data_IF_193686733525
#
_entry.id   IF_193686733525
#
_cell.length_a   1.000
_cell.length_b   1.000
_cell.length_c   1.000
_cell.angle_alpha   90.00
_cell.angle_beta   90.00
_cell.angle_gamma   90.00
#
_symmetry.space_group_name_H-M   'P 1'
#
loop_
_entity.id
_entity.type
_entity.pdbx_description
1 polymer ?
#
# COMPACT_ATOMS: atom_id res chain seq x y z
N UNK A 1 -45.13 -15.81 39.56
CA UNK A 1 -45.59 -15.06 38.72
C UNK A 1 -44.35 -14.02 38.92
N UNK A 2 -43.64 -14.50 37.40
CA UNK A 2 -42.18 -13.27 37.40
C UNK A 2 -42.90 -12.86 35.99
N UNK A 3 -42.99 -11.63 35.76
CA UNK A 3 -43.30 -10.98 34.67
C UNK A 3 -41.98 -10.69 33.88
N UNK A 4 -41.76 -11.36 32.29
CA UNK A 4 -41.01 -11.21 31.29
C UNK A 4 -41.22 -9.54 30.96
N UNK A 5 -39.54 -8.27 30.68
CA UNK A 5 -39.61 -7.45 30.22
C UNK A 5 -39.95 -7.55 28.48
N UNK A 6 -41.05 -6.86 28.17
CA UNK A 6 -41.13 -6.53 26.70
C UNK A 6 -40.32 -5.56 26.08
N UNK A 7 -39.12 -6.08 25.42
CA UNK A 7 -38.18 -4.92 24.62
C UNK A 7 -38.89 -4.99 23.11
N UNK A 8 -39.40 -3.55 23.14
CA UNK A 8 -39.80 -2.92 21.71
C UNK A 8 -38.48 -2.72 21.13
N UNK A 9 -38.19 -3.40 20.46
CA UNK A 9 -37.58 -3.23 19.00
C UNK A 9 -38.26 -1.90 17.88
N UNK A 10 -37.60 -0.68 18.43
CA UNK A 10 -38.36 0.30 17.18
C UNK A 10 -37.53 0.19 16.12
N UNK A 11 -38.31 -0.35 14.84
CA UNK A 11 -37.85 -0.62 13.53
C UNK A 11 -37.67 0.67 12.82
N UNK A 12 -35.71 0.79 12.45
CA UNK A 12 -35.72 1.52 11.58
C UNK A 12 -35.64 2.26 10.57
N UNK A 13 -36.74 3.04 9.89
CA UNK A 13 -37.24 3.08 8.07
C UNK A 13 -36.24 2.57 6.73
N UNK A 14 -36.64 1.53 6.48
CA UNK A 14 -35.95 1.85 5.15
C UNK A 14 -36.27 2.16 4.31
N UNK A 15 -35.36 3.48 3.95
CA UNK A 15 -35.65 3.87 2.48
C UNK A 15 -35.11 5.51 2.52
N UNK A 16 -33.80 5.53 2.92
CA UNK A 16 -33.15 7.11 1.88
C UNK A 16 -31.85 6.43 1.32
N UNK A 17 -31.51 6.03 -0.11
CA UNK A 17 -30.81 5.83 -0.99
C UNK A 17 -30.66 7.17 -1.53
N UNK A 18 -30.11 8.50 -1.56
CA UNK A 18 -29.48 9.75 -2.08
C UNK A 18 -28.87 8.89 -3.84
N UNK A 19 -29.50 8.35 -4.39
CA UNK A 19 -28.70 8.51 -5.99
C UNK A 19 -28.40 10.02 -6.11
N UNK A 20 -27.04 9.68 -5.97
CA UNK A 20 -26.59 11.80 -6.22
C UNK A 20 -25.75 11.08 -7.58
N UNK A 21 -26.75 11.71 -8.69
CA UNK A 21 -25.72 11.74 -10.22
C UNK A 21 -24.64 12.76 -10.13
N UNK A 22 -23.48 11.95 -11.09
CA UNK A 22 -22.17 12.33 -11.13
C UNK A 22 -22.43 13.75 -10.86
N UNK A 23 -21.73 14.50 -9.77
CA UNK A 23 -21.24 16.06 -10.20
C UNK A 23 -20.77 16.70 -11.31
N UNK A 24 -21.17 17.67 -11.85
CA UNK A 24 -20.53 17.94 -13.04
C UNK A 24 -19.00 18.77 -12.29
N UNK A 25 -17.90 18.70 -12.91
CA UNK A 25 -16.88 18.99 -12.37
C UNK A 25 -17.37 20.63 -11.82
N UNK A 26 -17.85 21.56 -12.73
CA UNK A 26 -18.16 23.23 -11.93
C UNK A 26 -18.62 23.24 -10.85
N UNK A 27 -19.30 22.29 -9.98
CA UNK A 27 -19.95 22.01 -9.02
C UNK A 27 -19.03 21.84 -7.68
N UNK A 28 -17.95 20.64 -8.27
CA UNK A 28 -16.60 20.60 -7.42
C UNK A 28 -16.11 21.10 -7.06
N UNK A 29 -15.84 22.19 -8.16
CA UNK A 29 -14.89 23.29 -7.76
C UNK A 29 -15.49 24.69 -6.86
N UNK A 30 -17.05 24.96 -6.97
CA UNK A 30 -17.38 25.19 -6.04
C UNK A 30 -17.71 24.79 -4.78
N UNK A 31 -17.75 23.65 -4.60
CA UNK A 31 -17.83 22.71 -3.40
C UNK A 31 -16.36 22.96 -2.77
N UNK A 32 -15.34 22.89 -3.32
CA UNK A 32 -13.78 23.28 -2.97
C UNK A 32 -13.82 24.60 -2.36
N UNK A 33 -14.66 25.29 -2.79
CA UNK A 33 -14.68 26.58 -1.96
C UNK A 33 -15.98 27.10 -1.28
N UNK A 34 -16.57 26.40 -0.88
CA UNK A 34 -17.35 26.54 -0.16
C UNK A 34 -16.99 25.67 1.46
N UNK A 35 -16.59 24.76 1.12
CA UNK A 35 -16.16 23.59 2.72
C UNK A 35 -14.92 24.18 3.33
N UNK A 36 -14.92 25.21 4.00
CA UNK A 36 -13.98 25.27 4.89
C UNK A 36 -14.48 25.41 6.52
N UNK A 37 -15.85 24.65 6.57
CA UNK A 37 -16.55 24.94 8.06
C UNK A 37 -16.95 23.30 8.51
N UNK A 38 -17.25 22.20 7.33
CA UNK A 38 -17.29 20.64 7.98
C UNK A 38 -16.98 19.66 7.34
N UNK A 39 -17.02 18.74 8.20
CA UNK A 39 -15.82 17.26 7.52
C UNK A 39 -16.41 16.94 6.83
N UNK A 40 -16.80 17.18 5.52
CA UNK A 40 -18.00 16.79 4.74
C UNK A 40 -16.92 15.54 3.82
N UNK A 41 -17.65 14.43 3.92
CA UNK A 41 -17.07 13.03 3.50
C UNK A 41 -17.60 13.00 1.86
N UNK A 42 -16.57 12.99 0.79
CA UNK A 42 -17.35 13.14 -0.41
C UNK A 42 -17.32 12.16 -1.26
N UNK A 43 -18.00 11.58 -1.54
CA UNK A 43 -18.27 10.04 -1.99
C UNK A 43 -18.53 10.12 -3.22
N UNK A 44 -17.75 9.22 -4.19
CA UNK A 44 -18.00 8.70 -5.88
C UNK A 44 -17.91 7.74 -5.76
N UNK A 45 -19.08 7.11 -6.98
CA UNK A 45 -18.88 5.28 -7.49
C UNK A 45 -18.20 4.96 -8.62
N UNK A 46 -17.45 4.82 -8.89
CA UNK A 46 -16.69 4.30 -10.46
C UNK A 46 -17.17 2.90 -10.06
N UNK A 47 -17.93 3.64 -11.62
CA UNK A 47 -18.65 2.85 -12.52
C UNK A 47 -17.84 1.27 -13.06
N UNK A 48 -18.11 0.05 -13.62
CA UNK A 48 -17.77 -0.60 -13.52
C UNK A 48 -16.99 -1.30 -15.01
N UNK A 49 -17.01 0.10 -15.92
CA UNK A 49 -16.41 0.08 -17.41
C UNK A 49 -14.80 0.81 -17.17
N UNK A 50 -14.53 1.24 -15.77
CA UNK A 50 -13.14 2.10 -15.37
C UNK A 50 -12.97 0.76 -14.68
N UNK A 51 -11.11 0.79 -14.95
CA UNK A 51 -10.47 -0.34 -14.30
C UNK A 51 -9.55 0.81 -13.55
N UNK A 52 -9.03 1.70 -13.37
CA UNK A 52 -7.98 2.49 -12.98
C UNK A 52 -8.60 3.39 -12.68
N UNK A 53 -8.28 4.54 -11.55
CA UNK A 53 -9.07 5.90 -10.85
C UNK A 53 -8.36 6.59 -12.23
N UNK A 54 -7.23 6.53 -12.54
CA UNK A 54 -6.52 7.58 -14.56
C UNK A 54 -7.60 7.59 -15.14
N UNK A 55 -8.60 6.72 -15.33
CA UNK A 55 -8.98 6.59 -16.71
C UNK A 55 -10.39 7.74 -16.23
N UNK A 56 -10.51 7.43 -14.93
CA UNK A 56 -12.18 8.22 -14.15
C UNK A 56 -11.57 9.60 -15.02
N UNK A 57 -13.32 10.39 -15.80
CA UNK A 57 -12.66 11.43 -15.80
C UNK A 57 -12.42 12.45 -15.10
N UNK A 58 -12.76 12.48 -13.74
CA UNK A 58 -12.85 13.70 -12.57
C UNK A 58 -11.34 13.47 -12.63
N UNK A 59 -10.69 12.36 -12.18
CA UNK A 59 -8.93 11.85 -12.06
C UNK A 59 -8.04 12.61 -12.96
N UNK A 60 -9.18 12.24 -14.17
CA UNK A 60 -7.85 12.07 -15.56
C UNK A 60 -7.80 13.21 -16.14
N UNK A 61 -8.61 14.47 -15.30
CA UNK A 61 -8.32 15.69 -15.69
C UNK A 61 -8.08 16.83 -14.66
N UNK A 62 -8.43 16.60 -13.43
CA UNK A 62 -8.17 16.80 -12.23
C UNK A 62 -6.84 16.59 -11.49
N UNK A 63 -6.42 15.43 -11.68
CA UNK A 63 -5.52 14.58 -10.59
C UNK A 63 -6.29 14.14 -9.50
N UNK A 64 -5.48 14.15 -7.96
CA UNK A 64 -6.08 13.79 -7.01
C UNK A 64 -6.32 14.98 -6.49
N UNK A 65 -7.46 14.57 -5.36
CA UNK A 65 -8.08 15.53 -4.72
C UNK A 65 -7.34 16.48 -3.56
N UNK A 66 -6.80 17.75 -3.32
CA UNK A 66 -5.77 18.44 -2.35
C UNK A 66 -6.30 18.48 -1.26
N UNK A 67 -5.89 18.43 -0.27
CA UNK A 67 -6.38 18.88 1.15
C UNK A 67 -7.07 17.45 1.85
N UNK A 68 -7.36 16.23 1.57
CA UNK A 68 -8.24 14.94 1.92
C UNK A 68 -7.50 13.77 2.33
N UNK A 69 -8.31 13.04 3.19
CA UNK A 69 -7.44 11.61 3.14
C UNK A 69 -8.70 10.91 2.05
N UNK A 70 -7.54 10.09 1.31
CA UNK A 70 -8.71 9.80 -0.12
C UNK A 70 -8.45 8.32 0.64
N UNK A 71 -10.04 7.41 0.59
CA UNK A 71 -9.89 6.10 0.52
C UNK A 71 -9.85 5.87 -0.87
N UNK A 72 -9.46 4.88 -1.27
CA UNK A 72 -9.42 4.64 -2.48
C UNK A 72 -10.03 3.38 -2.97
N UNK A 73 -10.77 2.66 -1.76
CA UNK A 73 -11.27 1.45 -1.95
C UNK A 73 -11.21 0.27 -2.58
N UNK A 74 -10.13 0.54 -3.23
CA UNK A 74 -9.65 -0.85 -4.05
C UNK A 74 -8.18 -0.84 -4.18
N UNK A 75 -7.12 -2.16 -3.87
CA UNK A 75 -5.63 -2.06 -4.16
C UNK A 75 -5.66 -1.89 -5.33
N UNK A 76 -4.91 -1.53 -5.78
CA UNK A 76 -3.80 -1.43 -7.05
C UNK A 76 -4.73 -0.47 -8.11
N UNK A 77 -5.67 -0.02 -7.97
CA UNK A 77 -5.66 1.12 -8.55
C UNK A 77 -5.58 2.44 -9.31
N UNK A 78 -4.52 2.46 -9.02
CA UNK A 78 -3.53 3.22 -9.98
C UNK A 78 -3.50 4.59 -9.23
N UNK A 79 -3.97 5.03 -7.55
CA UNK A 79 -4.02 6.60 -7.34
C UNK A 79 -2.44 6.89 -7.06
N UNK A 80 -1.70 6.20 -6.96
CA UNK A 80 -0.01 6.81 -6.82
C UNK A 80 0.25 7.24 -8.33
N UNK A 81 -0.72 6.12 -9.48
CA UNK A 81 0.11 6.82 -10.79
C UNK A 81 -0.63 7.93 -11.25
N UNK A 82 -1.70 8.23 -10.73
CA UNK A 82 -2.27 9.43 -11.37
C UNK A 82 -0.98 10.79 -10.75
N UNK A 83 -0.74 10.84 -9.82
CA UNK A 83 0.09 11.51 -9.25
C UNK A 83 1.60 11.53 -10.05
N UNK A 84 2.10 10.64 -10.60
CA UNK A 84 3.39 10.68 -11.27
C UNK A 84 3.03 10.78 -12.65
N UNK A 85 2.05 11.10 -13.14
CA UNK A 85 1.27 10.98 -14.75
C UNK A 85 0.79 12.48 -14.64
N UNK A 86 0.54 13.18 -13.81
CA UNK A 86 -0.27 14.81 -13.74
C UNK A 86 1.08 15.65 -13.98
N UNK A 87 0.51 16.32 -14.28
CA UNK A 87 1.67 17.41 -15.42
C UNK A 87 2.50 18.65 -13.34
N UNK A 88 1.86 18.12 -12.43
CA UNK A 88 2.19 19.00 -11.29
C UNK A 88 3.87 18.32 -10.71
N UNK A 89 4.48 18.88 -10.03
CA UNK A 89 5.65 19.17 -9.51
C UNK A 89 5.06 18.19 -8.47
N UNK A 90 5.87 16.83 -7.78
CA UNK A 90 5.05 15.90 -7.04
C UNK A 90 6.27 15.81 -6.06
N UNK A 91 5.82 15.26 -4.50
CA UNK A 91 6.40 14.21 -3.68
C UNK A 91 5.56 13.07 -3.23
N UNK A 92 5.66 11.99 -3.39
CA UNK A 92 5.18 11.03 -2.86
C UNK A 92 5.97 10.36 -1.56
N UNK A 93 5.24 10.74 -1.02
CA UNK A 93 5.73 9.93 0.07
C UNK A 93 5.30 8.78 0.81
N UNK A 94 6.08 7.31 1.16
CA UNK A 94 5.87 6.18 1.10
C UNK A 94 6.53 4.98 2.19
N UNK A 95 6.38 4.05 2.69
CA UNK A 95 6.16 3.41 3.71
C UNK A 95 8.13 2.73 3.40
N UNK A 96 8.19 2.03 2.26
CA UNK A 96 9.16 1.11 1.90
C UNK A 96 9.99 1.54 0.85
N UNK A 97 11.30 1.13 1.07
CA UNK A 97 11.84 1.37 -0.16
C UNK A 97 11.05 0.69 -1.50
N UNK A 98 11.25 -0.76 -1.57
CA UNK A 98 10.40 -1.47 -2.76
C UNK A 98 9.34 -0.43 -3.37
N UNK A 99 8.78 -0.18 -3.06
CA UNK A 99 7.30 0.79 -3.55
C UNK A 99 8.45 1.81 -4.34
N UNK A 100 8.86 2.57 -4.07
CA UNK A 100 10.02 3.54 -4.90
C UNK A 100 11.00 3.23 -6.12
N UNK A 101 11.63 1.81 -5.20
CA UNK A 101 12.10 1.16 -6.44
C UNK A 101 10.94 0.50 -7.93
N UNK A 102 10.28 -0.42 -7.36
CA UNK A 102 8.86 -0.83 -8.09
C UNK A 102 8.66 0.65 -9.52
N UNK A 103 8.43 1.53 -8.83
CA UNK A 103 8.08 2.62 -9.41
C UNK A 103 9.12 3.44 -10.39
N UNK A 104 10.01 3.44 -9.72
CA UNK A 104 11.13 3.95 -10.59
C UNK A 104 11.52 2.95 -11.47
N UNK A 105 11.61 1.80 -11.48
CA UNK A 105 11.93 0.77 -12.65
C UNK A 105 10.67 1.01 -14.01
N UNK A 106 9.61 0.80 -13.54
CA UNK A 106 8.33 1.23 -14.11
C UNK A 106 8.71 2.40 -15.33
N UNK A 107 8.39 3.31 -14.15
CA UNK A 107 8.32 4.45 -15.21
C UNK A 107 9.85 5.05 -15.76
N UNK A 108 10.59 5.01 -15.06
CA UNK A 108 12.19 5.07 -15.75
C UNK A 108 12.84 4.23 -17.00
N UNK A 109 11.98 3.20 -17.56
CA UNK A 109 12.44 2.02 -18.21
C UNK A 109 11.02 2.75 -19.50
N UNK A 110 10.24 3.04 -19.28
CA UNK A 110 9.42 3.45 -20.43
C UNK A 110 9.99 4.95 -21.03
N UNK A 111 10.95 5.41 -20.26
CA UNK A 111 10.82 6.78 -20.75
C UNK A 111 9.84 8.57 -20.30
N UNK A 112 8.95 8.10 -20.30
CA UNK A 112 7.68 8.68 -20.01
C UNK A 112 7.94 9.77 -18.96
N UNK A 113 8.26 9.22 -17.87
CA UNK A 113 8.44 9.63 -16.44
C UNK A 113 9.62 9.42 -15.67
N UNK A 114 10.75 10.61 -15.40
CA UNK A 114 11.66 10.32 -14.72
C UNK A 114 11.56 10.45 -13.02
N UNK A 115 11.26 9.52 -12.71
CA UNK A 115 11.50 9.44 -10.97
C UNK A 115 12.58 9.51 -10.27
N UNK A 116 13.03 9.88 -9.11
CA UNK A 116 13.75 10.18 -8.14
C UNK A 116 13.76 9.12 -6.97
N UNK A 117 14.15 8.43 -6.78
CA UNK A 117 13.69 7.82 -5.60
C UNK A 117 14.66 8.38 -4.56
N UNK A 118 14.22 9.07 -3.37
CA UNK A 118 15.51 9.32 -2.37
C UNK A 118 14.74 8.26 -0.72
N UNK A 119 15.78 7.74 -0.68
CA UNK A 119 15.72 6.90 0.75
C UNK A 119 17.34 6.76 1.39
N UNK A 120 17.63 5.68 2.00
CA UNK A 120 18.75 5.78 2.76
C UNK A 120 19.87 5.62 1.98
N UNK A 121 21.10 6.59 1.67
CA UNK A 121 21.77 6.65 0.89
C UNK A 121 22.37 7.45 -0.20
N UNK A 122 20.45 8.52 -0.60
CA UNK A 122 20.95 9.11 -1.68
C UNK A 122 20.88 10.27 -1.07
N UNK A 123 22.39 11.06 -1.57
CA UNK A 123 22.82 12.44 -1.22
C UNK A 123 21.85 13.87 -1.95
N UNK A 124 22.05 14.58 -0.74
CA UNK A 124 21.48 15.93 -1.45
C UNK A 124 22.17 16.62 -2.92
N UNK A 125 23.41 16.05 -3.15
CA UNK A 125 23.75 16.53 -4.65
C UNK A 125 22.97 15.87 -5.47
N UNK A 126 22.73 14.65 -5.36
CA UNK A 126 21.80 13.92 -6.07
C UNK A 126 20.33 14.37 -6.70
N UNK A 127 19.73 14.64 -5.47
CA UNK A 127 18.72 15.82 -5.58
C UNK A 127 18.69 16.47 -6.27
N UNK A 128 19.71 17.45 -5.71
CA UNK A 128 19.80 18.95 -5.99
C UNK A 128 20.32 18.41 -7.97
N UNK A 129 20.76 17.68 -8.60
CA UNK A 129 21.04 17.59 -9.61
C UNK A 129 19.92 17.25 -10.51
N UNK A 130 19.46 16.25 -9.96
CA UNK A 130 18.01 16.17 -10.56
C UNK A 130 17.33 17.00 -10.67
N UNK A 131 17.02 18.23 -9.54
CA UNK A 131 15.90 19.11 -10.04
C UNK A 131 16.46 20.28 -10.92
N UNK A 132 18.12 20.29 -10.91
CA UNK A 132 18.48 20.92 -12.03
C UNK A 132 18.47 20.45 -13.51
N UNK A 133 18.23 19.23 -13.90
CA UNK A 133 19.03 18.52 -14.89
C UNK A 133 17.29 18.11 -15.79
N UNK A 134 16.19 17.96 -14.77
CA UNK A 134 14.69 17.04 -14.92
C UNK A 134 14.49 18.40 -15.88
N UNK A 135 13.57 18.18 -17.26
CA UNK A 135 12.57 19.42 -17.89
C UNK A 135 11.31 18.87 -17.04
N UNK A 136 10.69 19.63 -17.41
CA UNK A 136 9.00 19.10 -17.24
C UNK A 136 8.85 19.04 -15.64
N UNK A 137 7.68 18.55 -15.33
CA UNK A 137 7.36 18.21 -13.73
C UNK A 137 8.46 17.17 -13.30
N UNK A 138 8.67 17.71 -11.97
CA UNK A 138 9.28 16.77 -10.83
C UNK A 138 8.52 15.80 -10.18
N UNK A 139 9.20 14.72 -10.35
CA UNK A 139 8.48 13.26 -9.75
C UNK A 139 9.63 12.51 -8.30
N UNK A 140 9.09 13.11 -7.87
CA UNK A 140 10.07 12.57 -6.36
C UNK A 140 9.65 11.22 -5.82
N UNK A 141 9.82 10.39 -5.02
CA UNK A 141 9.14 9.29 -4.29
C UNK A 141 10.33 9.34 -3.27
N UNK A 142 9.84 9.66 -1.93
CA UNK A 142 10.39 9.17 -1.24
C UNK A 142 10.45 8.41 0.41
N UNK A 143 10.84 7.89 1.03
CA UNK A 143 10.60 7.23 2.31
C UNK A 143 9.95 8.65 3.41
N UNK A 144 9.15 7.69 4.43
CA UNK A 144 8.94 8.58 5.49
C UNK A 144 9.88 9.33 6.24
N UNK A 145 11.10 8.40 6.38
CA UNK A 145 12.54 8.66 6.99
C UNK A 145 12.87 9.95 6.10
N UNK A 146 12.61 9.91 5.13
CA UNK A 146 13.54 11.15 4.23
C UNK A 146 12.76 12.16 3.57
N UNK A 147 11.58 12.48 4.14
CA UNK A 147 10.52 13.41 3.78
C UNK A 147 11.38 14.75 3.96
N UNK A 148 11.49 14.62 5.32
CA UNK A 148 12.13 16.31 5.97
C UNK A 148 13.51 16.76 4.96
N UNK A 149 13.89 15.64 4.84
CA UNK A 149 15.63 16.40 3.76
C UNK A 149 15.00 16.96 2.03
N UNK A 150 14.11 15.38 1.67
CA UNK A 150 13.22 16.27 0.53
C UNK A 150 12.98 17.87 0.54
N UNK A 151 12.21 18.19 0.92
CA UNK A 151 11.44 19.23 1.55
C UNK A 151 12.22 20.62 2.10
N UNK A 152 13.29 20.19 2.54
CA UNK A 152 14.54 20.98 3.05
C UNK A 152 15.17 21.43 1.82
N UNK A 153 14.96 20.84 0.65
CA UNK A 153 15.74 21.24 -0.43
C UNK A 153 15.36 21.54 -1.25
N UNK A 154 13.61 21.13 -2.28
CA UNK A 154 12.60 21.13 -2.76
C UNK A 154 11.78 22.55 -2.37
N UNK A 155 11.76 22.34 -0.71
CA UNK A 155 10.58 23.34 -0.18
C UNK A 155 9.44 23.27 -0.71
N UNK A 156 8.43 23.89 -0.65
CA UNK A 156 6.74 23.49 0.06
C UNK A 156 5.62 23.57 -0.91
N UNK A 157 6.40 23.94 -1.99
CA UNK A 157 5.00 24.28 -3.28
C UNK A 157 5.20 22.86 -4.23
N UNK A 158 5.24 21.62 -3.74
CA UNK A 158 5.29 20.44 -4.55
C UNK A 158 3.76 20.39 -4.08
N UNK A 159 3.17 19.13 -4.85
CA UNK A 159 2.15 18.72 -4.17
C UNK A 159 2.84 17.16 -3.52
N UNK A 160 2.13 17.16 -1.56
CA UNK A 160 2.71 16.24 -0.95
C UNK A 160 1.36 14.75 -1.25
N UNK A 161 1.66 13.65 -1.72
CA UNK A 161 0.82 12.69 -1.72
C UNK A 161 1.35 11.81 -0.67
N UNK A 162 1.00 11.66 0.58
CA UNK A 162 1.22 10.36 1.81
C UNK A 162 0.73 9.35 1.08
N UNK A 163 1.51 8.28 0.70
CA UNK A 163 0.85 7.09 0.28
C UNK A 163 0.72 5.68 1.66
N UNK A 164 -0.06 5.33 1.56
CA UNK A 164 -0.31 3.98 2.54
C UNK A 164 -0.80 4.41 4.03
N UNK A 165 -1.08 5.60 3.99
CA UNK A 165 -2.07 6.14 5.08
C UNK A 165 -1.76 5.38 6.66
N UNK A 166 -2.48 4.32 6.45
CA UNK A 166 -2.89 3.46 7.07
C UNK A 166 -1.58 2.79 8.08
N UNK A 167 -0.46 2.74 7.39
CA UNK A 167 0.91 2.58 8.03
C UNK A 167 1.46 3.20 8.85
N UNK A 168 1.09 4.99 8.70
CA UNK A 168 1.14 5.80 9.90
C UNK A 168 1.10 4.87 11.49
N UNK A 169 -0.46 4.29 11.43
CA UNK A 169 -0.50 4.12 12.74
C UNK A 169 -0.29 2.73 12.97
N UNK A 170 -0.10 1.77 12.57
CA UNK A 170 0.50 0.16 12.35
C UNK A 170 2.73 0.56 12.58
N UNK A 171 3.20 1.56 11.61
CA UNK A 171 4.30 1.38 12.19
C UNK A 171 4.39 3.18 13.41
N UNK A 172 3.70 3.78 13.99
CA UNK A 172 3.91 4.64 14.90
C UNK A 172 4.92 3.82 16.17
N UNK A 173 4.61 2.58 16.81
CA UNK A 173 5.11 2.43 17.78
C UNK A 173 6.44 1.60 17.34
N UNK A 174 7.33 1.96 16.03
CA UNK A 174 8.74 1.02 16.09
C UNK A 174 9.05 1.97 15.00
N UNK A 175 8.47 2.87 14.01
CA UNK A 175 9.45 4.35 13.82
C UNK A 175 8.51 5.54 13.81
N UNK A 176 7.87 5.52 15.26
CA UNK A 176 7.54 7.23 15.86
C UNK A 176 8.45 8.30 15.11
N UNK A 177 9.90 8.49 15.13
CA UNK A 177 10.59 9.42 14.32
C UNK A 177 9.93 9.85 12.76
N UNK A 178 10.15 8.67 12.17
CA UNK A 178 9.42 8.38 10.89
C UNK A 178 8.10 9.33 10.85
N UNK A 179 7.16 8.50 10.93
CA UNK A 179 6.29 8.80 11.25
C UNK A 179 5.46 10.32 11.60
N UNK A 180 6.41 10.71 13.11
CA UNK A 180 6.06 12.19 13.41
C UNK A 180 6.88 13.36 12.34
N UNK A 181 7.74 12.97 11.85
CA UNK A 181 8.47 14.07 10.44
C UNK A 181 7.28 14.08 9.83
N UNK A 182 6.77 13.33 9.37
CA UNK A 182 5.43 13.00 8.29
C UNK A 182 4.14 13.91 8.64
N UNK A 183 3.76 13.67 9.95
CA UNK A 183 3.18 14.79 10.60
C UNK A 183 3.70 16.12 10.79
N UNK A 184 4.54 16.24 10.90
CA UNK A 184 4.95 17.56 11.23
C UNK A 184 5.15 18.64 10.02
N UNK A 185 6.02 17.54 8.74
CA UNK A 185 5.96 18.22 7.79
C UNK A 185 4.86 18.65 6.70
N UNK A 186 3.69 17.68 6.33
CA UNK A 186 2.61 17.52 5.41
C UNK A 186 1.78 19.08 5.42
N UNK A 187 1.49 19.45 6.89
CA UNK A 187 1.17 21.17 6.93
C UNK A 187 2.05 22.18 6.27
N UNK A 188 3.13 21.94 6.41
CA UNK A 188 3.90 22.68 5.49
C UNK A 188 3.88 23.27 4.07
N UNK A 189 3.27 22.20 3.26
CA UNK A 189 3.10 22.04 2.24
C UNK A 189 1.95 22.61 1.48
N UNK A 190 1.77 23.37 0.63
CA UNK A 190 0.57 24.43 -0.05
C UNK A 190 -0.36 23.24 -0.20
N UNK A 191 -0.10 22.17 -1.56
CA UNK A 191 -1.48 21.37 -1.92
C UNK A 191 -0.64 19.66 -1.07
N UNK A 192 -1.52 18.65 -0.45
CA UNK A 192 -0.89 17.63 -0.08
C UNK A 192 -2.57 16.63 -0.13
N UNK A 193 -2.45 15.65 0.28
CA UNK A 193 -3.30 14.28 0.44
C UNK A 193 -2.85 13.53 0.83
N UNK A 194 -3.35 12.71 1.86
CA UNK A 194 -3.28 11.34 2.54
C UNK A 194 -4.19 10.00 1.40
N UNK A 195 -3.25 8.79 0.92
CA UNK A 195 -4.11 7.64 0.09
C UNK A 195 -3.73 6.85 0.86
N UNK A 196 -4.96 5.75 0.73
CA UNK A 196 -5.06 4.90 1.59
C UNK A 196 -6.13 3.77 0.91
N UNK A 197 -5.99 2.22 0.52
CA UNK A 197 -6.98 1.25 -0.04
C UNK A 197 -7.59 0.62 1.59
N UNK A 198 -7.07 0.87 2.74
CA UNK A 198 -7.37 0.25 3.98
C UNK A 198 -7.81 1.52 5.23
N UNK A 199 -9.19 1.88 5.01
CA UNK A 199 -9.79 3.26 5.47
C UNK A 199 -9.17 2.48 7.04
N UNK A 200 -9.24 3.69 7.53
CA UNK A 200 -8.97 3.83 9.10
C UNK A 200 -10.34 4.26 10.04
N UNK A 201 -10.73 3.30 10.82
CA UNK A 201 -12.18 3.73 11.76
C UNK A 201 -11.72 5.27 12.31
N UNK A 202 -12.47 6.05 12.63
CA UNK A 202 -12.27 7.42 13.01
C UNK A 202 -12.06 7.60 14.70
N UNK A 203 -12.19 6.74 15.43
CA UNK A 203 -12.24 6.30 16.73
C UNK A 203 -10.61 5.86 16.75
N UNK A 204 -10.15 5.11 15.64
CA UNK A 204 -8.44 4.53 15.84
C UNK A 204 -7.73 5.91 15.17
N UNK A 205 -8.16 6.71 14.83
CA UNK A 205 -7.84 7.86 13.66
C UNK A 205 -6.71 8.83 14.62
N UNK A 206 -5.51 9.12 14.21
CA UNK A 206 -4.87 10.07 15.12
C UNK A 206 -5.37 11.50 15.42
N UNK A 207 -5.57 11.85 16.10
CA UNK A 207 -6.18 13.06 16.72
C UNK A 207 -5.97 14.54 15.79
N UNK A 208 -4.25 14.70 15.04
CA UNK A 208 -4.00 15.72 14.40
C UNK A 208 -4.82 15.34 12.83
N UNK A 209 -4.99 14.35 12.36
CA UNK A 209 -5.97 13.99 11.29
C UNK A 209 -7.55 13.91 11.09
N UNK A 210 -8.06 13.79 12.57
CA UNK A 210 -9.54 13.65 12.88
C UNK A 210 -10.42 14.59 11.68
N UNK A 211 -9.62 16.17 12.09
CA UNK A 211 -10.27 17.32 10.85
C UNK A 211 -10.43 17.12 10.22
N UNK A 212 -9.68 16.50 9.12
CA UNK A 212 -9.03 16.42 7.51
C UNK A 212 -10.20 15.61 7.13
N UNK A 213 -11.01 16.78 5.98
CA UNK A 213 -12.13 15.66 5.32
C UNK A 213 -11.75 14.28 4.59
N UNK A 214 -12.62 13.40 4.71
CA UNK A 214 -12.56 11.82 3.76
C UNK A 214 -12.91 12.29 1.76
N UNK A 215 -12.15 11.84 1.22
CA UNK A 215 -12.48 11.62 -0.05
C UNK A 215 -12.78 10.01 -0.18
N UNK A 216 -14.22 9.49 -0.62
CA UNK A 216 -14.18 7.95 -0.65
C UNK A 216 -14.59 7.75 -1.94
N UNK A 217 -13.76 6.95 -2.64
CA UNK A 217 -14.42 6.07 -3.95
C UNK A 217 -15.18 4.68 -3.38
N UNK A 218 -16.18 4.48 -3.85
CA UNK A 218 -16.34 3.60 -3.98
C UNK A 218 -16.54 2.79 -5.53
N UNK A 219 -16.54 1.32 -5.53
CA UNK A 219 -16.34 0.71 -7.03
C UNK A 219 -17.58 -0.01 -7.03
N UNK A 220 -18.12 -0.01 -8.48
CA UNK A 220 -18.91 -1.05 -8.80
C UNK A 220 -18.58 -2.76 -8.81
N UNK A 221 -17.62 -2.32 -9.18
CA UNK A 221 -16.70 -3.65 -9.55
C UNK A 221 -16.00 -3.97 -8.56
N UNK A 222 -16.79 -4.83 -7.52
CA UNK A 222 -16.03 -5.70 -6.15
C UNK A 222 -15.37 -7.18 -6.65
N UNK A 223 -14.03 -6.73 -7.17
CA UNK A 223 -13.18 -8.34 -7.32
C UNK A 223 -13.64 -8.96 -5.30
N UNK A 224 -14.29 -10.20 -5.91
CA UNK A 224 -14.40 -11.00 -4.48
C UNK A 224 -12.80 -12.19 -4.52
N UNK A 225 -12.34 -11.58 -3.75
CA UNK A 225 -10.92 -12.88 -4.06
C UNK A 225 -11.15 -13.80 -2.68
N UNK A 226 -11.52 -14.91 -3.29
CA UNK A 226 -11.58 -16.39 -2.80
C UNK A 226 -10.40 -16.94 -2.16
N UNK A 227 -11.12 -16.86 -0.38
CA UNK A 227 -10.18 -17.13 0.31
C UNK A 227 -10.58 -18.29 0.82
N UNK A 228 -9.49 -19.56 1.07
CA UNK A 228 -9.32 -21.19 1.71
C UNK A 228 -8.72 -20.73 3.00
N UNK A 229 -9.44 -20.58 4.23
CA UNK A 229 -9.14 -20.41 5.00
C UNK A 229 -8.64 -22.31 5.36
N UNK A 230 -7.14 -22.62 5.77
CA UNK A 230 -6.96 -23.86 6.67
C UNK A 230 -6.83 -23.87 7.93
N UNK A 231 -7.49 -24.39 9.04
CA UNK A 231 -6.64 -24.42 10.25
C UNK A 231 -6.01 -25.84 10.61
N UNK A 232 -4.89 -25.89 10.96
CA UNK A 232 -3.67 -27.16 11.41
C UNK A 232 -3.20 -27.21 12.44
N UNK A 233 -2.80 -28.23 12.71
CA UNK A 233 -2.31 -28.33 13.88
C UNK A 233 -0.81 -28.19 13.85
N UNK A 234 -0.14 -29.15 13.09
CA UNK A 234 1.29 -28.32 12.66
C UNK A 234 1.66 -27.88 11.19
N UNK A 235 1.39 -26.72 11.31
CA UNK A 235 1.85 -25.44 9.75
C UNK A 235 2.63 -25.86 9.17
N UNK A 236 4.26 -25.79 10.28
CA UNK A 236 5.31 -26.37 8.87
C UNK A 236 5.45 -27.72 8.59
N UNK A 237 4.83 -28.68 8.59
CA UNK A 237 4.49 -30.01 8.47
C UNK A 237 3.49 -30.04 6.84
N UNK A 238 2.25 -28.37 7.11
CA UNK A 238 1.82 -28.21 6.33
C UNK A 238 2.15 -27.55 5.09
N UNK A 239 2.95 -26.58 5.12
CA UNK A 239 3.35 -25.66 4.30
C UNK A 239 4.63 -26.53 3.37
N UNK A 240 5.37 -27.49 4.29
CA UNK A 240 6.03 -28.90 3.80
C UNK A 240 5.83 -29.45 2.72
N UNK A 241 4.69 -30.19 2.73
CA UNK A 241 4.07 -30.43 2.19
C UNK A 241 3.40 -30.33 0.58
N UNK A 242 2.96 -28.46 0.87
CA UNK A 242 2.34 -27.46 -0.23
C UNK A 242 3.76 -27.32 -1.05
N UNK A 243 4.83 -27.33 -0.46
CA UNK A 243 5.75 -27.07 -1.55
C UNK A 243 6.20 -28.22 -2.25
N UNK A 244 6.31 -29.18 -1.62
CA UNK A 244 6.70 -30.61 -2.38
C UNK A 244 5.77 -30.55 -3.36
N UNK A 245 4.67 -31.36 -3.15
CA UNK A 245 3.49 -30.59 -4.50
C UNK A 245 3.83 -29.69 -5.36
N UNK A 246 4.37 -28.54 -5.37
CA UNK A 246 4.76 -27.42 -6.23
C UNK A 246 5.79 -27.70 -7.08
N UNK A 247 6.81 -28.59 -6.11
CA UNK A 247 8.71 -29.26 -6.88
C UNK A 247 8.42 -30.78 -7.43
N UNK A 248 7.41 -31.34 -6.69
CA UNK A 248 7.27 -32.44 -7.61
C UNK A 248 5.79 -32.31 -8.94
N UNK A 249 5.63 -31.35 -9.29
CA UNK A 249 4.93 -30.67 -10.10
C UNK A 249 3.44 -31.20 -9.90
N UNK A 250 2.96 -31.12 -8.97
CA UNK A 250 1.94 -31.89 -8.66
C UNK A 250 0.75 -30.81 -8.38
N UNK A 251 1.08 -29.62 -8.60
CA UNK A 251 0.96 -28.29 -8.58
C UNK A 251 1.33 -27.41 -9.84
N UNK A 252 0.23 -27.22 -10.31
CA UNK A 252 0.99 -26.13 -11.53
C UNK A 252 0.95 -24.76 -10.76
N UNK A 253 1.97 -24.07 -11.67
CA UNK A 253 2.06 -22.39 -10.98
C UNK A 253 3.08 -22.29 -10.01
N UNK A 254 3.88 -21.03 -9.68
CA UNK A 254 4.25 -20.99 -9.09
C UNK A 254 3.43 -20.61 -6.85
N UNK A 255 4.02 -20.68 -6.24
CA UNK A 255 4.08 -20.72 -5.17
C UNK A 255 4.60 -19.17 -4.44
N UNK A 256 3.72 -18.23 -3.75
CA UNK A 256 4.24 -16.78 -3.35
C UNK A 256 3.55 -17.28 -1.69
N UNK A 257 4.47 -17.57 -0.65
CA UNK A 257 4.68 -17.73 0.76
C UNK A 257 4.71 -16.39 1.77
N UNK A 258 3.50 -15.66 1.77
CA UNK A 258 3.66 -14.44 2.90
C UNK A 258 3.86 -14.66 4.36
N UNK A 259 4.93 -14.96 4.91
CA UNK A 259 5.30 -15.39 6.17
C UNK A 259 6.38 -14.42 7.08
N UNK A 260 5.68 -13.84 7.68
CA UNK A 260 6.40 -12.74 8.68
C UNK A 260 7.26 -13.73 9.82
N UNK A 261 8.02 -14.50 9.02
CA UNK A 261 9.27 -14.76 10.51
C UNK A 261 10.35 -15.44 9.24
N UNK A 262 11.53 -14.97 9.53
CA UNK A 262 12.89 -15.63 8.64
C UNK A 262 12.85 -16.63 8.90
N UNK A 263 12.44 -17.19 10.27
CA UNK A 263 13.28 -18.47 11.09
C UNK A 263 12.57 -19.40 10.59
N UNK A 264 10.93 -19.20 10.29
CA UNK A 264 10.23 -20.05 9.78
C UNK A 264 10.64 -20.40 8.17
N UNK A 265 10.92 -19.37 7.49
CA UNK A 265 11.63 -19.69 5.93
C UNK A 265 12.93 -20.46 6.27
N UNK A 266 13.79 -19.95 6.94
CA UNK A 266 15.15 -21.04 7.10
C UNK A 266 14.66 -22.42 7.63
N UNK A 267 14.04 -22.79 8.62
CA UNK A 267 13.11 -24.06 8.29
C UNK A 267 12.80 -24.76 7.03
N UNK A 268 12.13 -24.18 6.37
CA UNK A 268 11.51 -24.59 4.88
C UNK A 268 12.64 -24.61 4.19
N UNK A 269 13.47 -23.87 4.02
CA UNK A 269 14.74 -24.10 3.26
C UNK A 269 15.52 -24.76 3.43
N UNK A 270 15.53 -25.61 4.65
CA UNK A 270 16.51 -26.42 5.00
C UNK A 270 15.75 -28.36 4.94
N UNK A 271 14.44 -28.19 5.40
CA UNK A 271 13.45 -29.30 5.32
C UNK A 271 13.22 -29.57 4.13
N UNK A 272 12.88 -28.68 3.08
CA UNK A 272 12.36 -29.11 1.61
C UNK A 272 13.39 -29.01 0.31
N UNK A 273 14.94 -28.85 1.51
CA UNK A 273 16.55 -28.84 0.61
C UNK A 273 16.36 -27.45 -1.12
N UNK A 274 15.43 -26.73 -0.93
CA UNK A 274 15.62 -25.44 -1.28
C UNK A 274 17.10 -24.46 -1.83
N UNK A 275 16.76 -24.67 -2.69
CA UNK A 275 18.37 -23.60 -3.44
C UNK A 275 17.94 -21.99 -4.25
N UNK A 276 19.22 -21.67 -4.65
CA UNK A 276 18.85 -20.68 -5.42
C UNK A 276 18.13 -20.79 -6.81
N UNK A 277 18.32 -22.03 -7.62
CA UNK A 277 17.74 -21.92 -8.54
C UNK A 277 16.04 -22.28 -8.64
N UNK A 278 15.42 -22.70 -7.14
CA UNK A 278 13.79 -22.93 -7.54
C UNK A 278 13.44 -21.91 -6.60
N UNK A 279 13.75 -21.28 -5.97
CA UNK A 279 13.45 -20.17 -4.55
C UNK A 279 14.53 -19.08 -4.69
N UNK A 280 12.95 -17.93 -3.91
CA UNK A 280 13.31 -16.51 -3.93
C UNK A 280 12.92 -16.41 -2.45
N UNK A 281 13.40 -15.48 -1.81
CA UNK A 281 13.44 -15.13 -0.76
C UNK A 281 13.26 -13.46 -0.41
N UNK A 282 12.91 -12.69 -0.09
CA UNK A 282 12.65 -11.24 0.09
C UNK A 282 12.59 -11.05 1.71
N UNK A 283 13.36 -10.59 2.66
CA UNK A 283 13.04 -9.45 3.78
C UNK A 283 14.15 -8.58 3.89
N UNK A 284 13.86 -7.79 5.42
CA UNK A 284 14.54 -6.56 5.16
C UNK A 284 16.08 -6.74 5.16
N UNK A 285 16.90 -5.97 4.39
CA UNK A 285 18.38 -5.59 4.63
C UNK A 285 19.00 -5.65 5.55
N UNK A 286 18.25 -5.08 6.49
CA UNK A 286 18.86 -4.61 8.03
C UNK A 286 18.64 -5.77 8.88
N UNK A 287 18.69 -7.30 8.41
CA UNK A 287 18.27 -8.18 9.51
C UNK A 287 19.75 -9.05 9.02
N UNK A 288 21.05 -8.31 8.95
CA UNK A 288 21.99 -9.07 8.70
C UNK A 288 22.12 -10.61 9.33
N UNK A 289 21.50 -10.82 10.61
CA UNK A 289 21.87 -11.86 11.64
C UNK A 289 21.02 -13.31 10.70
N UNK A 290 20.03 -12.93 9.92
CA UNK A 290 19.69 -14.26 9.01
C UNK A 290 19.98 -14.59 7.59
N UNK A 291 21.29 -13.51 6.93
CA UNK A 291 22.49 -13.96 6.18
C UNK A 291 22.74 -15.30 6.31
N UNK A 292 23.10 -16.11 7.77
CA UNK A 292 23.81 -16.87 8.34
C UNK A 292 22.71 -18.08 7.87
N UNK A 293 21.31 -17.73 8.29
CA UNK A 293 20.55 -18.67 8.54
C UNK A 293 19.46 -19.70 7.38
N UNK A 294 19.65 -18.59 6.33
CA UNK A 294 19.15 -19.19 4.66
C UNK A 294 20.18 -19.56 3.83
N UNK A 295 21.16 -20.30 5.11
CA UNK A 295 22.31 -21.11 4.14
C UNK A 295 21.49 -21.91 2.69
N UNK A 296 22.00 -21.60 1.55
CA UNK A 296 21.82 -21.74 0.18
C UNK A 296 20.73 -20.83 -0.54
N UNK A 297 20.28 -20.39 0.01
CA UNK A 297 19.69 -18.96 -0.55
C UNK A 297 19.34 -17.73 -0.19
N UNK A 298 20.00 -16.69 -1.40
CA UNK A 298 19.88 -15.24 -1.12
C UNK A 298 19.08 -14.35 -1.16
N UNK A 299 18.96 -13.65 -0.25
CA UNK A 299 18.23 -12.20 -0.26
C UNK A 299 17.97 -11.78 -1.17
N UNK A 300 16.81 -11.80 -2.68
CA UNK A 300 16.88 -11.17 -3.30
C UNK A 300 15.64 -9.68 -3.18
N UNK A 301 15.39 -9.36 -4.33
CA UNK A 301 14.39 -7.92 -4.50
C UNK A 301 13.16 -8.21 -5.05
N UNK A 302 12.41 -7.33 -4.97
CA UNK A 302 10.63 -7.76 -5.59
C UNK A 302 10.99 -7.79 -6.67
N UNK A 303 11.76 -6.81 -7.57
CA UNK A 303 12.54 -6.66 -9.33
C UNK A 303 12.62 -7.96 -9.84
N UNK A 304 13.13 -9.15 -9.12
CA UNK A 304 13.93 -10.23 -9.41
C UNK A 304 12.84 -11.19 -10.17
N UNK A 305 13.51 -12.18 -10.84
CA UNK A 305 12.44 -13.09 -11.48
C UNK A 305 11.76 -13.87 -10.56
N UNK A 306 10.32 -14.39 -10.75
CA UNK A 306 9.66 -14.78 -9.92
C UNK A 306 10.78 -16.88 -9.92
N UNK A 307 10.39 -17.51 -9.12
CA UNK A 307 10.68 -19.11 -8.59
C UNK A 307 9.53 -19.63 -8.85
N UNK A 308 9.80 -20.83 -8.65
CA UNK A 308 8.74 -22.26 -8.06
C UNK A 308 8.45 -21.55 -6.68
N UNK A 309 9.22 -21.88 -5.87
CA UNK A 309 8.34 -21.10 -4.63
C UNK A 309 9.10 -19.65 -4.13
N UNK A 310 8.54 -19.02 -3.37
CA UNK A 310 9.09 -17.52 -3.13
C UNK A 310 8.45 -17.43 -1.83
N UNK A 311 9.35 -16.74 -0.79
CA UNK A 311 8.73 -16.39 0.22
C UNK A 311 8.92 -14.63 0.68
N UNK A 312 8.14 -14.42 1.24
CA UNK A 312 7.86 -12.52 1.71
C UNK A 312 7.56 -12.75 2.69
N UNK A 313 8.77 -11.58 3.68
CA UNK A 313 8.26 -10.76 4.82
C UNK A 313 7.52 -9.73 4.98
N UNK A 314 7.28 -9.09 5.95
CA UNK A 314 6.71 -7.95 6.16
C UNK A 314 7.12 -6.90 5.12
N UNK A 315 7.91 -6.98 4.71
CA UNK A 315 8.87 -6.28 3.62
C UNK A 315 8.02 -5.60 2.66
N UNK A 316 7.16 -6.86 2.56
CA UNK A 316 6.30 -6.92 0.92
C UNK A 316 5.10 -7.07 0.87
N UNK A 317 4.71 -6.97 2.32
CA UNK A 317 2.94 -7.13 2.55
C UNK A 317 2.64 -6.19 1.62
N UNK A 318 3.06 -5.24 1.59
CA UNK A 318 2.14 -4.27 1.08
C UNK A 318 3.22 -3.22 0.21
N UNK A 319 2.57 -2.77 -1.22
CA UNK A 319 3.01 -2.10 -2.31
C UNK A 319 3.92 -2.75 -2.97
N UNK A 320 3.99 -4.31 -2.38
CA UNK A 320 4.95 -5.05 -3.99
C UNK A 320 4.02 -5.71 -5.26
N UNK A 321 4.16 -4.88 -6.13
CA UNK A 321 3.20 -5.47 -7.62
C UNK A 321 3.89 -7.20 -8.00
N UNK A 322 3.51 -8.17 -7.54
CA UNK A 322 3.55 -9.53 -8.35
C UNK A 322 3.33 -9.99 -9.28
N UNK A 323 3.60 -9.53 -10.46
CA UNK A 323 3.22 -10.37 -11.47
C UNK A 323 3.67 -11.68 -12.04
N UNK A 324 2.48 -12.36 -11.58
CA UNK A 324 2.38 -14.10 -11.57
C UNK A 324 1.02 -14.59 -11.52
N UNK A 325 0.68 -14.61 -12.94
CA UNK A 325 -0.69 -14.76 -13.33
C UNK A 325 -1.09 -16.34 -13.29
N UNK A 326 -0.38 -17.35 -12.69
CA UNK A 326 0.08 -18.02 -12.30
C UNK A 326 -0.21 -18.73 -10.90
N UNK A 327 0.80 -17.73 -10.43
CA UNK A 327 0.86 -17.68 -8.98
C UNK A 327 -0.17 -18.48 -7.99
N UNK A 328 0.05 -19.28 -6.84
CA UNK A 328 -0.46 -19.39 -6.29
C UNK A 328 0.02 -18.65 -4.83
N UNK A 329 -0.99 -17.98 -4.03
CA UNK A 329 -0.93 -17.03 -3.12
C UNK A 329 -1.14 -17.86 -1.77
N UNK A 330 -0.59 -18.08 -0.85
CA UNK A 330 -0.55 -18.84 0.51
C UNK A 330 -0.10 -17.57 1.77
N UNK A 331 -0.96 -17.14 3.02
CA UNK A 331 -0.73 -16.87 4.17
C UNK A 331 -0.76 -17.42 5.26
N UNK A 332 0.92 -17.59 5.70
CA UNK A 332 0.74 -18.44 6.42
C UNK A 332 1.45 -17.43 8.17
N UNK A 333 0.18 -17.73 9.02
CA UNK A 333 -0.16 -17.27 10.48
C UNK A 333 -0.10 -18.35 11.34
N UNK A 334 0.48 -18.24 12.65
CA UNK A 334 0.62 -18.82 13.58
C UNK A 334 0.15 -18.07 14.80
N UNK A 335 -1.19 -18.71 15.23
CA UNK A 335 -1.65 -17.95 16.46
C UNK A 335 -1.00 -17.38 17.56
N UNK A 336 -0.53 -18.46 18.00
CA UNK A 336 0.56 -18.13 18.69
C UNK A 336 2.20 -16.95 18.77
N UNK A 337 2.07 -16.71 18.00
CA UNK A 337 3.13 -16.24 17.38
C UNK A 337 2.35 -14.49 16.84
N UNK A 338 1.81 -13.45 17.03
CA UNK A 338 1.52 -11.85 17.06
C UNK A 338 1.94 -11.41 16.05
N UNK A 339 3.68 -11.95 15.77
CA UNK A 339 4.90 -10.85 14.65
C UNK A 339 3.65 -12.12 13.03
N UNK A 340 3.32 -13.02 13.05
CA UNK A 340 2.77 -13.99 12.11
C UNK A 340 1.32 -13.38 11.79
N UNK A 341 0.59 -12.76 12.82
CA UNK A 341 -0.93 -12.22 12.44
C UNK A 341 -0.64 -11.00 11.00
N UNK A 342 -1.47 -11.53 10.40
CA UNK A 342 -1.29 -10.90 9.04
C UNK A 342 -2.78 -10.38 8.75
N UNK A 343 -3.41 -9.18 8.20
CA UNK A 343 -4.41 -8.35 7.70
C UNK A 343 -4.47 -9.29 6.31
N UNK A 344 -5.61 -9.98 6.23
CA UNK A 344 -5.62 -10.59 4.86
C UNK A 344 -6.44 -9.46 3.78
N UNK A 345 -7.33 -8.55 4.61
CA UNK A 345 -7.79 -7.50 3.73
C UNK A 345 -6.21 -6.59 2.87
N UNK A 346 -5.72 -6.49 3.49
CA UNK A 346 -4.71 -5.48 2.95
C UNK A 346 -3.26 -6.73 2.09
N UNK A 347 -3.27 -7.89 2.04
CA UNK A 347 -2.45 -8.86 1.42
C UNK A 347 -2.95 -9.44 -0.01
N UNK A 348 -4.28 -9.59 -0.09
CA UNK A 348 -4.66 -10.19 -1.12
C UNK A 348 -5.56 -9.50 -2.18
#
# INVERSE_FOLDING_TARGET
MVAKPQSSIERIPKNVTPIIQTPDASKLQILNRLNKQFTIMTNIIITKEYKYLGEYPLFKENGLPVGYLIDKGKVGCGGTSIALEDGKDTIICVPFVSLIKNKMQKYNTDGKVNVLGVYEGVTTYEIREYLNTKKGAKKIMCTYDSLAKVAGITGYNYFLLIDELHLLFIQYVFRNKAVRTVLDEYKKFKEWSFLTATPIEYDLMLEELKDIPTFKIDWEDKTEVKVNAVQCKYVGATVKKVINDFLEGKVFGNAHFFVNSVEFIASMIKNCNLTNENTRIIFSKNNESYKHTCQGVTNGETTDPVKKINFYTSTCFEGCDLFDTEGKIYIISESTKAQTLMDISTQV
#
